data_IF_747895057033
#
_entry.id   IF_747895057033
#
_cell.length_a   1.000
_cell.length_b   1.000
_cell.length_c   1.000
_cell.angle_alpha   90.00
_cell.angle_beta   90.00
_cell.angle_gamma   90.00
#
_symmetry.space_group_name_H-M   'P 1'
#
loop_
_entity.id
_entity.type
_entity.pdbx_description
1 polymer ?
#
# COMPACT_ATOMS: atom_id res chain seq x y z
N UNK A 1 26.90 -25.07 -3.70
CA UNK A 1 25.81 -25.61 -2.85
C UNK A 1 24.54 -24.72 -3.52
N UNK A 2 23.32 -24.76 -3.89
CA UNK A 2 22.49 -24.17 -4.40
C UNK A 2 21.93 -23.44 -2.89
N UNK A 3 21.78 -21.95 -3.07
CA UNK A 3 21.11 -21.02 -2.11
C UNK A 3 20.00 -21.83 -1.96
N UNK A 4 19.32 -22.25 -1.06
CA UNK A 4 17.84 -22.17 -1.14
C UNK A 4 17.07 -21.05 -0.54
N UNK A 5 16.64 -19.96 -1.76
CA UNK A 5 16.26 -18.80 -1.44
C UNK A 5 15.38 -18.91 -0.40
N UNK A 6 15.28 -18.11 0.80
CA UNK A 6 14.33 -17.86 1.94
C UNK A 6 13.20 -17.61 1.25
N UNK A 7 11.96 -18.16 1.07
CA UNK A 7 10.64 -17.28 0.81
C UNK A 7 9.92 -16.48 1.17
N UNK A 8 10.11 -15.53 0.62
CA UNK A 8 9.71 -13.74 1.05
C UNK A 8 8.42 -13.83 1.03
N UNK A 9 7.26 -13.39 1.90
CA UNK A 9 5.79 -13.19 1.47
C UNK A 9 6.46 -11.21 2.08
N UNK A 10 6.07 -10.53 0.99
CA UNK A 10 5.64 -9.12 1.97
C UNK A 10 4.27 -8.50 2.05
N UNK A 11 4.41 -8.28 3.32
CA UNK A 11 2.99 -8.30 3.58
C UNK A 11 2.39 -6.48 3.67
N UNK A 12 1.57 -5.83 3.24
CA UNK A 12 1.13 -4.61 3.18
C UNK A 12 0.57 -4.25 4.56
N UNK A 13 0.68 -2.92 4.88
CA UNK A 13 0.72 -2.90 6.88
C UNK A 13 2.24 -2.80 7.71
N UNK A 14 1.68 -2.77 9.29
CA UNK A 14 2.72 -2.92 10.25
C UNK A 14 2.59 -4.23 10.81
N UNK A 15 4.02 -4.60 11.42
CA UNK A 15 4.33 -5.98 11.86
C UNK A 15 2.61 -6.55 12.82
N UNK A 16 2.45 -5.32 13.38
CA UNK A 16 1.16 -5.71 14.43
C UNK A 16 -0.26 -5.89 13.31
N UNK A 17 -0.43 -5.73 12.36
CA UNK A 17 -1.17 -6.17 11.39
C UNK A 17 -2.54 -7.40 11.80
N UNK A 18 -3.85 -7.40 11.60
CA UNK A 18 -4.10 -8.98 11.34
C UNK A 18 -3.80 -9.61 9.96
N UNK A 19 -3.47 -8.87 9.29
CA UNK A 19 -2.78 -9.61 7.73
C UNK A 19 -2.00 -10.57 8.10
N UNK A 20 -0.52 -9.63 9.08
CA UNK A 20 0.30 -10.48 9.42
C UNK A 20 -0.10 -11.27 10.58
N UNK A 21 -0.71 -11.50 11.42
CA UNK A 21 -1.32 -12.24 12.50
C UNK A 21 -1.72 -13.36 11.78
N UNK A 22 -2.52 -13.89 10.78
CA UNK A 22 -3.06 -14.55 10.01
C UNK A 22 -2.07 -15.07 9.02
N UNK A 23 -0.83 -14.53 8.51
CA UNK A 23 -0.15 -15.11 8.04
C UNK A 23 0.83 -15.48 8.46
N UNK A 24 1.50 -15.22 9.27
CA UNK A 24 1.80 -16.40 10.42
C UNK A 24 1.72 -17.43 11.19
N UNK A 25 0.25 -17.45 11.30
CA UNK A 25 -0.49 -18.55 11.65
C UNK A 25 -0.82 -19.35 10.83
N UNK A 26 -0.62 -19.44 9.54
CA UNK A 26 -1.11 -20.12 7.77
C UNK A 26 0.27 -20.98 7.68
N UNK A 27 1.43 -19.91 7.37
CA UNK A 27 2.69 -20.30 7.08
C UNK A 27 3.39 -21.24 8.24
N UNK A 28 3.25 -20.71 10.04
CA UNK A 28 3.68 -21.76 11.05
C UNK A 28 3.61 -22.86 10.87
N UNK A 29 2.11 -23.42 10.37
CA UNK A 29 1.88 -24.75 10.19
C UNK A 29 2.60 -25.72 9.10
N UNK A 30 2.94 -24.99 8.50
CA UNK A 30 4.09 -25.31 6.96
C UNK A 30 5.32 -25.99 7.79
N UNK A 31 5.56 -26.99 7.83
CA UNK A 31 6.90 -27.33 8.54
C UNK A 31 7.86 -27.53 7.63
N UNK A 32 7.84 -27.18 6.22
CA UNK A 32 8.76 -27.62 5.73
C UNK A 32 9.27 -25.78 4.66
N UNK A 33 10.16 -25.22 4.95
CA UNK A 33 11.16 -24.19 3.93
C UNK A 33 9.75 -23.26 4.58
N UNK A 34 10.24 -22.86 5.68
CA UNK A 34 9.24 -21.47 6.54
C UNK A 34 9.70 -20.45 5.44
N UNK A 35 9.10 -19.61 4.79
CA UNK A 35 8.46 -18.33 4.83
C UNK A 35 8.91 -17.31 5.79
N UNK A 36 9.59 -16.49 5.58
CA UNK A 36 9.92 -15.10 6.10
C UNK A 36 8.69 -14.01 5.64
N UNK A 37 7.94 -13.39 6.29
CA UNK A 37 6.88 -13.06 6.30
C UNK A 37 7.39 -10.97 6.71
N UNK A 38 7.50 -10.21 6.20
CA UNK A 38 8.02 -8.78 6.21
C UNK A 38 6.90 -8.09 5.93
N UNK A 39 7.11 -6.78 6.45
CA UNK A 39 5.92 -6.05 6.38
C UNK A 39 6.89 -5.21 5.63
N UNK A 40 5.57 -4.48 4.61
CA UNK A 40 6.81 -3.29 3.59
C UNK A 40 5.81 -1.93 3.60
N UNK A 41 5.07 -1.48 4.71
CA UNK A 41 4.48 -0.67 4.59
C UNK A 41 3.03 -0.25 3.80
N UNK A 42 2.69 1.04 2.86
CA UNK A 42 1.74 0.83 1.92
C UNK A 42 2.01 0.93 0.80
N UNK A 43 0.97 0.80 -0.03
CA UNK A 43 1.69 0.38 -1.29
C UNK A 43 1.91 1.02 -2.32
N UNK A 44 2.28 2.16 -2.28
CA UNK A 44 3.18 3.18 -2.76
C UNK A 44 4.76 3.10 -2.78
N UNK A 45 4.79 2.47 -1.47
CA UNK A 45 6.48 2.30 -1.20
C UNK A 45 6.70 1.24 -1.41
N UNK A 46 5.91 -0.15 -2.25
CA UNK A 46 6.60 -1.32 -1.95
C UNK A 46 7.84 -1.87 -2.94
N UNK A 47 7.77 -1.14 -3.94
CA UNK A 47 8.98 -1.34 -5.13
C UNK A 47 9.96 -0.86 -4.49
N UNK A 48 10.14 0.02 -3.69
CA UNK A 48 11.43 0.83 -3.76
C UNK A 48 11.56 0.09 -2.14
N UNK A 49 11.25 -0.17 -1.35
CA UNK A 49 11.12 -1.09 -0.25
C UNK A 49 11.92 -2.50 -0.56
N UNK A 50 11.02 -3.15 -1.29
CA UNK A 50 11.38 -4.34 -1.75
C UNK A 50 12.81 -4.66 -2.47
N UNK A 51 13.09 -3.57 -3.29
CA UNK A 51 14.39 -2.83 -4.12
C UNK A 51 15.47 -3.24 -2.19
N UNK A 52 15.33 -1.97 -1.80
CA UNK A 52 16.31 -1.89 -0.45
C UNK A 52 16.35 -2.69 0.09
N UNK A 53 15.30 -4.10 0.49
CA UNK A 53 15.40 -5.06 0.69
C UNK A 53 16.30 -5.91 0.86
N UNK A 54 15.94 -6.36 -0.68
CA UNK A 54 17.18 -7.12 -1.44
C UNK A 54 18.36 -6.78 -1.57
N UNK A 55 18.89 -5.50 -1.70
CA UNK A 55 20.23 -4.92 -2.36
C UNK A 55 20.72 -5.38 -1.54
N UNK A 56 20.69 -5.65 -0.36
CA UNK A 56 21.69 -6.02 1.06
C UNK A 56 21.97 -7.56 0.97
N UNK A 57 21.68 -8.30 0.22
CA UNK A 57 21.70 -9.65 0.17
C UNK A 57 22.27 -10.22 -1.12
N UNK A 58 22.64 -8.67 -2.16
CA UNK A 58 23.64 -9.20 -3.40
C UNK A 58 22.67 -10.15 -4.38
N UNK A 59 21.19 -10.65 -4.02
CA UNK A 59 20.08 -11.50 -4.50
C UNK A 59 19.90 -11.05 -5.16
N UNK A 60 20.18 -11.46 -6.88
CA UNK A 60 19.40 -11.09 -8.19
C UNK A 60 18.77 -11.94 -8.26
N UNK A 61 17.43 -11.97 -8.48
CA UNK A 61 16.28 -12.75 -9.29
C UNK A 61 15.53 -13.26 -8.09
N UNK A 62 15.73 -12.96 -6.95
CA UNK A 62 14.88 -13.31 -5.76
C UNK A 62 13.21 -13.43 -5.86
N UNK A 63 12.69 -14.48 -6.29
CA UNK A 63 11.04 -15.10 -6.14
C UNK A 63 10.25 -14.49 -5.00
N UNK A 64 9.47 -13.80 -5.02
CA UNK A 64 8.37 -13.19 -3.57
C UNK A 64 7.44 -13.33 -3.75
N UNK A 65 6.19 -13.37 -2.39
CA UNK A 65 5.01 -13.21 -2.74
C UNK A 65 4.68 -11.84 -2.50
N UNK A 66 3.87 -11.21 -2.54
CA UNK A 66 3.19 -10.00 -2.37
C UNK A 66 1.50 -10.02 -1.52
N UNK A 67 1.38 -10.14 -0.27
CA UNK A 67 0.08 -9.88 0.36
C UNK A 67 -0.24 -8.59 0.56
N UNK A 68 -1.48 -8.22 -0.24
CA UNK A 68 -2.07 -7.08 -0.18
C UNK A 68 -3.69 -6.95 -0.44
N UNK A 69 -4.22 -6.27 0.17
CA UNK A 69 -5.36 -5.75 0.30
C UNK A 69 -5.70 -4.57 -1.05
N UNK A 70 -6.38 -5.28 -2.27
CA UNK A 70 -5.94 -4.84 -3.76
C UNK A 70 -7.32 -4.11 -4.32
N UNK A 71 -8.53 -4.03 -3.39
CA UNK A 71 -9.91 -4.71 -3.75
C UNK A 71 -10.04 -3.71 -5.06
N UNK A 72 -9.55 -2.99 -5.94
CA UNK A 72 -9.92 -1.61 -6.63
C UNK A 72 -8.45 -1.73 -7.85
N UNK A 73 -7.39 -2.38 -7.50
CA UNK A 73 -6.37 -2.07 -8.95
C UNK A 73 -6.50 -3.27 -9.99
N UNK A 74 -7.32 -4.07 -10.32
CA UNK A 74 -7.24 -4.70 -11.26
C UNK A 74 -8.95 -5.48 -12.02
N UNK A 75 -9.54 -4.85 -12.45
CA UNK A 75 -10.82 -5.29 -12.92
C UNK A 75 -11.78 -6.82 -12.78
N UNK A 76 -12.65 -7.03 -11.59
CA UNK A 76 -12.60 -8.72 -11.56
C UNK A 76 -13.19 -9.04 -13.06
N UNK A 77 -12.48 -10.54 -12.96
CA UNK A 77 -13.00 -11.29 -14.24
C UNK A 77 -13.61 -12.37 -14.27
N UNK A 78 -14.82 -12.73 -14.92
CA UNK A 78 -15.75 -13.98 -14.75
C UNK A 78 -14.85 -15.22 -14.66
N UNK A 79 -13.90 -15.12 -14.97
CA UNK A 79 -13.07 -16.92 -14.74
C UNK A 79 -12.69 -16.57 -13.67
N UNK A 80 -12.57 -18.14 -13.37
CA UNK A 80 -11.57 -18.38 -12.01
C UNK A 80 -10.41 -18.78 -12.24
N UNK A 81 -9.70 -17.56 -12.23
CA UNK A 81 -8.10 -17.53 -12.47
C UNK A 81 -7.20 -16.14 -11.50
N UNK A 82 -6.34 -16.55 -11.37
CA UNK A 82 -5.54 -15.43 -10.97
C UNK A 82 -5.29 -14.30 -11.91
N UNK A 83 -5.39 -13.04 -11.66
CA UNK A 83 -5.26 -11.78 -12.25
C UNK A 83 -4.11 -11.28 -12.56
N UNK A 84 -3.60 -11.11 -13.80
CA UNK A 84 -2.04 -10.42 -13.94
C UNK A 84 -2.07 -9.07 -13.55
N UNK A 85 -1.23 -8.75 -12.42
CA UNK A 85 -0.79 -6.85 -12.28
C UNK A 85 0.51 -6.55 -12.61
N UNK A 86 1.23 -6.26 -13.52
CA UNK A 86 2.72 -6.13 -13.72
C UNK A 86 3.17 -7.29 -13.40
N UNK A 87 4.23 -7.48 -12.18
CA UNK A 87 4.78 -8.64 -11.72
C UNK A 87 3.96 -9.24 -10.96
N UNK A 88 2.77 -9.22 -10.47
CA UNK A 88 1.99 -9.41 -9.71
C UNK A 88 1.03 -10.51 -9.74
N UNK A 89 0.32 -11.46 -9.38
CA UNK A 89 -0.66 -12.06 -9.31
C UNK A 89 -1.85 -11.46 -8.79
N UNK A 90 -3.41 -11.08 -8.56
CA UNK A 90 -4.51 -11.11 -7.81
C UNK A 90 -4.98 -11.94 -7.18
N UNK A 91 -5.82 -11.79 -6.50
CA UNK A 91 -7.02 -13.59 -6.21
C UNK A 91 -8.40 -12.92 -7.60
N UNK A 92 -8.53 -13.85 -7.90
CA UNK A 92 -9.87 -13.99 -8.99
C UNK A 92 -11.15 -12.93 -8.70
N UNK A 93 -11.22 -12.55 -7.30
CA UNK A 93 -12.73 -12.26 -6.53
C UNK A 93 -12.39 -10.68 -6.34
N UNK A 94 -11.41 -10.17 -7.38
CA UNK A 94 -10.67 -9.14 -7.00
C UNK A 94 -11.39 -7.82 -5.80
N UNK A 95 -12.53 -7.57 -5.74
CA UNK A 95 -13.17 -6.57 -4.69
C UNK A 95 -14.13 -7.26 -3.55
N UNK A 96 -14.10 -7.93 -3.40
CA UNK A 96 -14.82 -8.73 -2.28
C UNK A 96 -13.85 -9.25 -1.42
N UNK A 97 -14.11 -8.14 0.11
CA UNK A 97 -13.40 -8.94 1.50
C UNK A 97 -13.95 -10.24 1.96
N UNK A 98 -14.85 -10.93 0.95
CA UNK A 98 -15.03 -12.00 0.86
C UNK A 98 -14.24 -13.21 0.27
N UNK A 99 -13.00 -12.54 0.27
CA UNK A 99 -11.78 -13.78 0.41
C UNK A 99 -11.88 -14.39 1.81
N UNK A 100 -12.50 -15.63 2.06
CA UNK A 100 -12.44 -16.53 2.66
C UNK A 100 -13.68 -16.07 3.90
N UNK A 101 -14.91 -15.67 3.44
CA UNK A 101 -15.97 -15.70 4.15
C UNK A 101 -17.28 -17.21 3.91
N UNK A 102 -16.37 -18.43 4.42
CA UNK A 102 -17.53 -19.02 4.23
C UNK A 102 -18.24 -19.38 5.38
N UNK A 103 -19.40 -19.62 5.35
CA UNK A 103 -20.53 -19.46 6.38
C UNK A 103 -20.43 -20.39 7.39
N UNK A 104 -19.66 -21.67 7.11
CA UNK A 104 -19.43 -22.75 7.84
C UNK A 104 -18.68 -22.28 8.80
N UNK A 105 -17.30 -21.44 8.65
CA UNK A 105 -16.56 -21.04 9.36
C UNK A 105 -16.80 -20.07 10.21
N UNK A 106 -18.05 -18.77 10.04
CA UNK A 106 -17.99 -18.50 10.63
C UNK A 106 -19.10 -18.78 11.78
N UNK A 107 -20.16 -19.79 10.74
CA UNK A 107 -20.59 -20.40 12.64
C UNK A 107 -19.72 -20.85 13.38
N UNK A 108 -18.67 -21.84 12.47
CA UNK A 108 -18.05 -22.70 13.85
C UNK A 108 -17.14 -21.62 15.00
N UNK A 109 -16.90 -20.58 14.41
CA UNK A 109 -15.94 -19.44 15.20
C UNK A 109 -17.19 -19.35 15.69
N UNK A 110 -18.05 -18.57 15.95
CA UNK A 110 -19.16 -17.90 16.24
C UNK A 110 -19.79 -18.68 17.80
N UNK A 111 -20.00 -19.81 17.40
CA UNK A 111 -20.20 -21.19 17.90
C UNK A 111 -19.24 -21.48 18.94
N UNK A 112 -18.11 -21.20 18.52
CA UNK A 112 -16.89 -21.73 19.40
C UNK A 112 -16.32 -20.43 20.76
N UNK A 113 -16.80 -19.43 19.87
CA UNK A 113 -16.84 -18.17 21.22
C UNK A 113 -17.84 -17.57 21.74
N UNK A 114 -19.34 -18.37 21.88
CA UNK A 114 -20.03 -18.31 22.39
C UNK A 114 -19.91 -19.22 23.43
N UNK A 115 -19.56 -20.62 23.20
CA UNK A 115 -19.27 -21.35 23.96
C UNK A 115 -18.09 -21.57 25.07
N UNK A 116 -17.27 -20.73 24.74
CA UNK A 116 -15.89 -20.01 25.31
C UNK A 116 -16.45 -18.54 26.37
N UNK A 117 -17.59 -18.02 26.07
CA UNK A 117 -18.06 -17.09 26.97
C UNK A 117 -18.79 -17.45 28.44
N UNK A 118 -19.61 -18.67 27.91
CA UNK A 118 -20.07 -19.31 29.26
C UNK A 118 -19.32 -19.98 29.97
N UNK A 119 -18.16 -20.37 29.56
CA UNK A 119 -17.18 -21.15 30.19
C UNK A 119 -16.23 -20.04 31.07
N UNK A 120 -15.94 -18.73 30.39
CA UNK A 120 -15.25 -17.69 31.11
C UNK A 120 -15.83 -16.39 30.93
N UNK A 121 -16.13 -15.96 32.48
CA UNK A 121 -16.25 -14.61 33.14
C UNK A 121 -15.84 -13.56 32.32
N UNK A 122 -14.64 -13.51 31.45
CA UNK A 122 -14.47 -12.10 31.29
C UNK A 122 -14.37 -12.42 29.78
N UNK A 123 -14.85 -13.16 29.16
CA UNK A 123 -14.46 -12.88 27.38
C UNK A 123 -15.69 -12.09 27.33
N UNK A 124 -14.98 -11.25 26.23
CA UNK A 124 -15.94 -9.80 25.66
C UNK A 124 -17.02 -9.97 24.32
N UNK A 125 -17.04 -11.39 24.09
CA UNK A 125 -18.19 -11.79 23.24
C UNK A 125 -19.53 -11.21 23.60
N UNK A 126 -20.06 -10.63 22.93
CA UNK A 126 -21.57 -10.22 23.06
C UNK A 126 -22.78 -10.61 22.66
N UNK A 127 -22.47 -11.61 21.43
CA UNK A 127 -23.13 -12.00 20.54
C UNK A 127 -23.67 -13.37 21.42
N UNK A 128 -24.55 -13.64 21.01
CA UNK A 128 -25.85 -15.10 21.36
C UNK A 128 -25.13 -16.04 20.66
N UNK A 129 -25.34 -17.62 20.68
CA UNK A 129 -25.11 -18.61 19.50
C UNK A 129 -25.55 -18.08 17.94
N UNK A 130 -24.36 -18.73 17.60
CA UNK A 130 -24.83 -18.89 16.05
C UNK A 130 -25.74 -18.79 15.37
N UNK A 131 -26.63 -17.81 14.32
CA UNK A 131 -27.72 -17.76 14.09
C UNK A 131 -27.58 -19.05 13.01
N UNK A 132 -26.87 -20.23 12.58
CA UNK A 132 -26.33 -21.12 11.64
C UNK A 132 -26.22 -21.03 10.57
N UNK A 133 -25.62 -21.78 9.52
CA UNK A 133 -25.01 -21.61 8.36
C UNK A 133 -25.91 -21.02 6.90
N UNK A 134 -27.16 -21.72 7.00
CA UNK A 134 -28.42 -20.97 6.03
C UNK A 134 -28.23 -19.33 6.08
N UNK A 135 -28.33 -18.80 7.24
CA UNK A 135 -28.69 -17.61 7.72
C UNK A 135 -27.45 -16.54 7.46
N UNK A 136 -26.23 -16.78 8.07
CA UNK A 136 -24.92 -16.58 7.59
C UNK A 136 -25.01 -16.30 6.00
N UNK A 137 -25.19 -17.43 5.36
CA UNK A 137 -24.66 -17.25 4.11
C UNK A 137 -25.97 -16.77 3.08
N UNK A 138 -27.12 -16.54 3.81
CA UNK A 138 -28.06 -15.29 2.91
C UNK A 138 -27.72 -13.96 3.47
N UNK A 139 -27.05 -13.84 4.43
CA UNK A 139 -26.74 -12.34 5.12
C UNK A 139 -25.78 -11.65 4.36
N UNK A 140 -24.56 -13.24 3.71
CA UNK A 140 -23.47 -12.60 3.01
C UNK A 140 -23.68 -12.75 1.26
N UNK A 141 -25.09 -13.42 1.26
CA UNK A 141 -25.44 -12.72 -0.37
C UNK A 141 -26.39 -11.15 -0.61
N UNK A 142 -27.16 -11.01 1.11
CA UNK A 142 -28.02 -9.63 0.82
C UNK A 142 -26.89 -8.80 1.21
N UNK A 143 -25.75 -8.75 1.84
CA UNK A 143 -24.64 -7.63 1.87
C UNK A 143 -23.77 -7.39 0.90
N UNK A 144 -23.61 -8.76 -0.43
CA UNK A 144 -23.15 -8.70 -1.64
C UNK A 144 -24.19 -7.28 -2.79
N UNK A 145 -25.20 -8.22 -2.83
CA UNK A 145 -26.02 -7.22 -3.64
C UNK A 145 -26.69 -6.02 -2.86
N UNK A 146 -26.32 -5.70 -1.53
CA UNK A 146 -26.93 -4.62 -1.28
C UNK A 146 -25.60 -3.36 -1.52
N UNK A 147 -24.42 -4.20 -1.36
CA UNK A 147 -23.16 -3.04 -1.82
C UNK A 147 -22.68 -3.02 -2.96
N UNK A 148 -23.44 -4.08 -3.98
CA UNK A 148 -23.16 -3.73 -5.48
C UNK A 148 -23.18 -2.49 -6.59
N UNK A 149 -23.92 -1.71 -6.00
CA UNK A 149 -23.94 -0.23 -6.15
C UNK A 149 -22.42 0.62 -6.40
N UNK A 150 -22.14 0.72 -4.73
CA UNK A 150 -20.78 1.02 -4.20
C UNK A 150 -19.53 0.43 -4.43
N UNK A 151 -19.95 -0.91 -4.68
CA UNK A 151 -18.94 -1.39 -5.21
C UNK A 151 -18.23 -1.01 -7.03
N UNK A 152 -19.36 -1.34 -7.52
CA UNK A 152 -19.40 -0.61 -8.85
C UNK A 152 -18.87 1.01 -9.30
N UNK A 153 -19.29 1.94 -8.40
CA UNK A 153 -18.43 3.65 -8.76
C UNK A 153 -17.10 3.09 -7.91
N UNK A 154 -16.50 2.42 -6.90
CA UNK A 154 -15.39 2.41 -6.95
C UNK A 154 -14.47 1.85 -7.85
N UNK A 155 -15.21 1.21 -8.44
CA UNK A 155 -14.21 0.62 -9.37
C UNK A 155 -14.01 1.32 -10.36
N UNK A 156 -15.37 2.44 -10.88
CA UNK A 156 -15.11 3.03 -12.30
C UNK A 156 -14.09 4.21 -11.64
N UNK A 157 -14.08 4.65 -10.62
CA UNK A 157 -13.67 5.59 -9.72
C UNK A 157 -11.68 4.93 -9.79
N UNK A 158 -11.41 4.04 -9.35
CA UNK A 158 -10.14 3.04 -9.46
C UNK A 158 -9.69 3.20 -10.98
N UNK A 159 -10.20 2.94 -12.05
CA UNK A 159 -10.12 2.65 -13.81
C UNK A 159 -9.60 4.34 -13.78
N UNK A 160 -9.87 5.10 -13.41
CA UNK A 160 -9.63 6.81 -13.64
C UNK A 160 -8.30 6.78 -12.89
N UNK A 161 -7.61 5.96 -12.30
CA UNK A 161 -6.18 5.66 -10.95
C UNK A 161 -5.24 4.91 -12.43
N UNK A 162 -5.50 4.58 -13.18
CA UNK A 162 -4.88 4.25 -14.04
C UNK A 162 -3.74 4.92 -14.77
N UNK A 163 -4.02 6.31 -14.65
CA UNK A 163 -3.17 7.28 -15.49
C UNK A 163 -2.57 7.55 -14.12
N UNK A 164 -1.07 7.65 -14.40
CA UNK A 164 0.01 7.94 -13.20
C UNK A 164 -0.60 9.42 -12.62
N UNK A 165 -0.57 10.51 -12.80
CA UNK A 165 -0.97 11.87 -12.67
C UNK A 165 -2.33 11.56 -11.34
N UNK A 166 -3.54 11.23 -11.72
CA UNK A 166 -4.37 10.68 -10.92
C UNK A 166 -4.48 9.93 -9.51
N UNK A 167 -3.49 8.73 -9.56
CA UNK A 167 -3.24 7.94 -8.87
C UNK A 167 -2.88 7.97 -7.33
N UNK A 168 -2.45 9.15 -7.24
CA UNK A 168 -2.16 9.47 -6.04
C UNK A 168 -2.96 10.67 -5.09
N UNK A 169 -3.83 11.61 -5.96
CA UNK A 169 -5.02 12.43 -5.00
C UNK A 169 -6.32 12.13 -5.45
N UNK A 170 -6.93 11.42 -6.50
CA UNK A 170 -8.10 10.98 -6.79
C UNK A 170 -8.39 9.85 -5.81
N UNK A 171 -9.55 10.04 -4.61
CA UNK A 171 -9.89 8.87 -3.92
C UNK A 171 -10.96 8.05 -4.15
N UNK A 172 -11.12 6.67 -3.98
CA UNK A 172 -12.11 6.15 -4.27
C UNK A 172 -13.38 5.55 -3.07
N UNK A 173 -13.26 6.35 -2.26
CA UNK A 173 -13.89 6.59 -1.20
C UNK A 173 -14.26 7.93 -0.60
N UNK A 174 -15.64 8.04 -0.13
CA UNK A 174 -16.07 9.61 0.51
C UNK A 174 -15.95 9.50 1.56
N UNK A 175 -16.41 8.26 2.55
CA UNK A 175 -16.52 8.09 3.82
C UNK A 175 -15.71 8.32 4.86
N UNK A 176 -14.86 8.49 4.06
CA UNK A 176 -13.13 8.56 4.78
C UNK A 176 -12.04 7.49 4.75
N UNK A 177 -12.51 6.43 5.74
CA UNK A 177 -11.95 5.09 5.84
C UNK A 177 -12.49 3.84 4.91
N UNK A 178 -11.60 3.40 4.79
CA UNK A 178 -12.41 1.64 3.36
C UNK A 178 -13.42 0.95 4.76
N UNK A 179 -13.19 1.33 6.15
CA UNK A 179 -14.19 0.24 6.36
C UNK A 179 -15.49 0.87 6.91
N UNK A 180 -15.95 2.41 6.09
CA UNK A 180 -17.22 2.67 6.84
C UNK A 180 -18.31 3.06 5.32
N UNK A 181 -19.03 2.37 5.54
CA UNK A 181 -19.99 2.13 4.28
C UNK A 181 -20.53 3.96 4.56
N UNK A 182 -21.22 4.25 3.24
CA UNK A 182 -22.29 5.45 3.24
C UNK A 182 -23.37 4.74 3.58
N UNK A 183 -24.01 6.53 4.04
CA UNK A 183 -25.71 6.29 4.71
C UNK A 183 -26.23 5.63 3.20
N UNK A 184 -26.33 5.73 2.14
CA UNK A 184 -26.96 5.34 1.52
C UNK A 184 -26.13 4.85 0.37
N UNK A 185 -26.53 3.53 0.02
CA UNK A 185 -25.68 2.29 -1.25
C UNK A 185 -27.00 1.99 -2.28
N UNK A 186 -27.58 3.51 -2.42
CA UNK A 186 -28.89 3.33 -3.84
C UNK A 186 -27.40 3.74 -5.22
N UNK A 187 -27.78 3.45 -6.26
CA UNK A 187 -26.67 3.24 -7.43
C UNK A 187 -26.54 5.10 -8.10
N UNK A 188 -27.63 6.01 -7.35
CA UNK A 188 -27.46 7.51 -7.75
C UNK A 188 -27.28 7.78 -6.56
N UNK A 189 -27.16 7.70 -5.52
CA UNK A 189 -26.76 8.60 -3.99
C UNK A 189 -24.58 8.52 -4.97
N UNK A 190 -24.40 6.85 -4.45
CA UNK A 190 -23.20 6.69 -5.12
C UNK A 190 -22.40 7.64 -6.26
N UNK A 191 -23.27 7.44 -7.03
CA UNK A 191 -22.83 8.32 -8.68
C UNK A 191 -22.60 9.62 -7.98
N UNK A 192 -23.57 10.25 -7.09
CA UNK A 192 -23.70 11.69 -7.07
C UNK A 192 -22.48 11.59 -6.27
N UNK A 193 -22.03 10.83 -5.42
CA UNK A 193 -20.63 10.88 -4.11
C UNK A 193 -19.65 10.96 -5.44
N UNK A 194 -19.53 9.96 -5.97
CA UNK A 194 -18.37 9.75 -7.19
C UNK A 194 -18.40 10.89 -7.77
N UNK A 195 -18.75 11.41 -8.67
CA UNK A 195 -19.34 12.56 -9.49
C UNK A 195 -18.47 13.83 -8.71
N UNK A 196 -18.70 13.90 -7.25
CA UNK A 196 -18.22 15.03 -6.38
C UNK A 196 -16.65 15.08 -6.61
N UNK A 197 -16.05 13.44 -5.92
CA UNK A 197 -15.17 13.39 -6.00
C UNK A 197 -13.75 13.84 -7.22
N UNK A 198 -14.69 13.25 -8.51
CA UNK A 198 -14.06 13.55 -10.03
C UNK A 198 -13.75 14.79 -9.97
N UNK A 199 -15.51 15.64 -9.64
CA UNK A 199 -15.05 17.77 -10.03
C UNK A 199 -13.94 18.06 -8.60
N UNK A 200 -13.77 17.73 -8.01
CA UNK A 200 -12.84 18.18 -6.53
C UNK A 200 -11.36 17.65 -7.12
N UNK A 201 -10.92 16.65 -7.70
CA UNK A 201 -9.85 16.47 -8.33
C UNK A 201 -9.53 17.91 -9.47
N UNK A 202 -10.40 17.44 -10.20
CA UNK A 202 -10.42 18.75 -11.74
C UNK A 202 -10.14 19.76 -11.23
N UNK A 203 -11.15 20.46 -9.73
CA UNK A 203 -10.55 22.04 -9.84
C UNK A 203 -9.30 22.04 -8.99
N UNK A 204 -8.77 20.69 -8.36
CA UNK A 204 -7.55 20.64 -7.84
C UNK A 204 -6.42 21.05 -8.86
N UNK A 205 -6.61 20.15 -9.95
CA UNK A 205 -5.66 20.29 -11.06
C UNK A 205 -5.78 21.60 -11.58
N UNK A 206 -6.92 21.85 -11.76
CA UNK A 206 -6.93 23.19 -12.81
C UNK A 206 -6.16 24.59 -11.99
N UNK A 207 -5.86 24.57 -10.72
CA UNK A 207 -5.32 25.86 -10.03
C UNK A 207 -4.07 25.29 -10.01
N UNK A 208 -3.53 24.28 -10.50
CA UNK A 208 -2.03 24.30 -10.63
C UNK A 208 -1.83 24.90 -12.47
N UNK A 209 -1.55 26.31 -12.31
CA UNK A 209 -1.03 26.35 -13.91
C UNK A 209 0.41 27.05 -13.81
N UNK A 210 0.81 27.57 -14.84
CA UNK A 210 2.27 28.02 -15.08
C UNK A 210 2.16 29.63 -14.12
N UNK A 211 1.00 30.11 -14.52
CA UNK A 211 0.90 31.16 -13.83
C UNK A 211 0.66 31.42 -12.31
N UNK A 212 -0.17 30.35 -11.49
CA UNK A 212 0.12 30.48 -10.60
C UNK A 212 1.36 29.75 -9.78
N UNK A 213 2.38 29.57 -10.46
CA UNK A 213 3.64 29.41 -10.35
C UNK A 213 4.26 30.08 -10.34
N UNK A 214 4.81 31.05 -11.41
CA UNK A 214 5.24 32.17 -11.63
C UNK A 214 4.81 33.58 -10.69
N UNK A 215 3.68 33.55 -10.42
CA UNK A 215 3.08 34.12 -8.87
C UNK A 215 3.48 33.81 -7.58
N UNK A 216 3.79 32.25 -7.51
CA UNK A 216 4.30 31.81 -5.89
C UNK A 216 5.93 32.09 -6.34
N UNK A 217 6.37 32.18 -7.13
CA UNK A 217 7.86 32.38 -7.55
C UNK A 217 8.61 33.76 -7.10
N UNK A 218 7.86 34.16 -7.82
CA UNK A 218 7.79 35.71 -7.82
C UNK A 218 8.22 36.24 -6.26
N UNK A 219 6.94 35.51 -5.21
CA UNK A 219 6.84 35.66 -3.60
C UNK A 219 7.77 35.55 -2.92
N UNK A 220 8.54 34.32 -3.24
CA UNK A 220 9.48 33.94 -2.25
C UNK A 220 10.81 34.53 -3.06
N UNK A 221 11.27 34.86 -4.24
CA UNK A 221 12.10 35.90 -5.06
C UNK A 221 12.23 37.06 -4.01
N UNK A 222 10.84 38.08 -3.67
CA UNK A 222 11.16 39.13 -2.84
C UNK A 222 11.62 38.84 -1.68
N UNK A 223 11.32 37.41 -1.08
CA UNK A 223 11.40 36.95 0.33
C UNK A 223 12.26 36.51 0.50
N UNK A 224 13.64 35.57 -0.08
CA UNK A 224 15.00 35.40 -0.54
C UNK A 224 15.65 36.65 -0.44
N UNK A 225 16.70 37.11 0.78
CA UNK A 225 17.22 38.22 1.16
C UNK A 225 18.28 37.97 -0.13
N UNK A 226 18.75 39.09 -0.98
CA UNK A 226 19.55 39.16 -1.82
C UNK A 226 20.80 39.03 -0.41
N UNK A 227 21.98 38.15 -0.92
CA UNK A 227 23.07 38.46 -0.13
C UNK A 227 23.85 40.05 -0.43
N UNK A 228 23.24 40.88 0.01
CA UNK A 228 23.99 42.03 0.01
C UNK A 228 26.00 41.59 0.60
N UNK A 229 26.81 41.37 -0.54
CA UNK A 229 27.77 40.77 -0.45
C UNK A 229 28.52 42.22 -0.07
N UNK A 230 28.31 43.49 1.04
CA UNK A 230 28.80 43.92 1.60
C UNK A 230 30.10 43.72 2.52
N UNK A 231 31.12 43.95 1.67
CA UNK A 231 32.54 43.67 2.11
C UNK A 231 33.27 43.39 3.53
N UNK A 232 32.51 42.47 3.75
CA UNK A 232 32.91 41.74 4.63
C UNK A 232 33.51 40.47 4.84
N UNK A 233 34.45 39.87 5.52
CA UNK A 233 35.21 38.66 4.89
C UNK A 233 33.99 37.52 4.87
N UNK A 234 33.75 36.92 4.20
CA UNK A 234 33.08 35.61 4.11
C UNK A 234 33.48 34.70 5.21
N UNK A 235 33.25 34.54 6.22
CA UNK A 235 33.85 33.39 7.17
C UNK A 235 32.74 32.92 7.12
N UNK A 236 32.61 31.58 6.61
CA UNK A 236 31.87 30.27 6.31
C UNK A 236 30.34 30.74 6.73
N UNK A 237 29.50 31.09 4.88
CA UNK A 237 28.54 29.78 5.21
C UNK A 237 28.57 28.75 4.77
N UNK A 238 28.21 28.46 6.23
CA UNK A 238 27.49 27.11 6.62
C UNK A 238 26.16 27.13 5.65
N UNK A 239 26.17 26.59 4.49
CA UNK A 239 24.92 26.13 4.28
C UNK A 239 24.79 24.38 4.22
N UNK A 240 24.06 24.14 4.90
CA UNK A 240 23.84 22.56 5.30
C UNK A 240 22.75 22.09 4.31
N UNK A 241 23.48 21.54 3.30
CA UNK A 241 22.97 21.31 2.15
C UNK A 241 23.47 19.41 2.29
N UNK A 242 22.22 18.76 2.76
CA UNK A 242 22.34 17.69 3.13
C UNK A 242 22.03 16.77 1.92
N UNK A 243 23.30 16.74 0.98
CA UNK A 243 23.31 16.18 -0.25
C UNK A 243 23.43 14.32 0.51
N UNK A 244 22.89 13.76 -0.11
CA UNK A 244 23.29 12.41 0.31
C UNK A 244 23.83 11.63 -0.95
N UNK A 245 25.02 11.86 -0.43
CA UNK A 245 26.44 11.10 -1.89
C UNK A 245 26.25 10.08 -1.34
N UNK A 246 25.97 8.71 -2.41
CA UNK A 246 26.15 7.15 -2.03
C UNK A 246 27.58 7.29 -2.46
N UNK A 247 28.43 6.78 -0.59
CA UNK A 247 29.80 6.28 -0.98
C UNK A 247 30.02 5.09 -1.28
N UNK A 248 30.15 4.80 -2.33
CA UNK A 248 30.95 4.10 -3.27
C UNK A 248 32.26 4.66 -4.36
N UNK A 249 31.99 6.15 -4.82
CA UNK A 249 33.49 6.61 -5.58
C UNK A 249 34.46 7.11 -4.66
N UNK A 250 34.19 6.73 -3.36
CA UNK A 250 35.51 7.53 -2.49
C UNK A 250 36.68 6.27 -2.70
N UNK A 251 36.29 5.21 -2.41
CA UNK A 251 37.38 3.83 -2.78
C UNK A 251 38.18 4.52 -4.37
N UNK A 252 37.23 4.68 -5.10
CA UNK A 252 37.67 4.60 -6.56
C UNK A 252 38.65 5.78 -6.57
N UNK A 253 38.07 6.83 -6.25
CA UNK A 253 39.03 8.09 -6.42
C UNK A 253 40.70 7.85 -5.31
N UNK A 254 40.57 7.84 -4.33
CA UNK A 254 41.80 7.24 -3.46
C UNK A 254 42.54 6.13 -4.34
N UNK A 255 42.19 5.37 -5.12
CA UNK A 255 42.91 4.68 -5.59
C UNK A 255 43.40 4.68 -7.36
N UNK A 256 42.70 5.99 -7.59
CA UNK A 256 42.98 6.22 -8.96
C UNK A 256 44.27 7.50 -8.28
N UNK A 257 43.91 8.16 -7.60
CA UNK A 257 44.88 9.31 -7.25
C UNK A 257 46.55 8.62 -6.61
N UNK A 258 46.69 7.41 -6.05
CA UNK A 258 47.82 6.32 -5.57
C UNK A 258 48.30 5.91 -6.64
N UNK A 259 47.58 5.65 -7.47
CA UNK A 259 48.24 4.80 -9.18
C UNK A 259 49.05 5.95 -9.64
N UNK A 260 48.52 7.36 -9.73
CA UNK A 260 49.19 8.51 -10.61
C UNK A 260 50.57 8.77 -9.66
N UNK A 261 50.49 9.12 -8.21
CA UNK A 261 51.64 9.22 -7.68
C UNK A 261 53.09 7.94 -7.74
N UNK A 262 52.80 6.83 -7.82
CA UNK A 262 53.90 5.70 -8.37
C UNK A 262 54.60 5.90 -9.58
N UNK A 263 54.12 6.26 -10.52
CA UNK A 263 54.35 6.20 -11.75
C UNK A 263 54.99 7.91 -12.48
N UNK A 264 55.23 8.57 -11.21
CA UNK A 264 56.09 9.92 -11.19
C UNK A 264 57.71 9.57 -10.58
N UNK A 265 58.04 8.41 -9.89
CA UNK A 265 59.58 8.13 -9.22
C UNK A 265 60.11 6.85 -9.37
N UNK A 266 59.90 6.71 -11.11
CA UNK A 266 60.80 6.06 -11.72
C UNK A 266 61.17 6.80 -12.71
#
# INVERSE_FOLDING_TARGET
MSIVGKKIIFCEGKQSSLDIRLLNRVVGNILTNKSTIVPAGSKFTLSAFVQGYFSREEATNQQYIIFRDRDFDAKPTSKIELIPLNSMLLTHRACVENYLINADLIHNYWHAKHLEQRENPISKWGHKDSPGVDAISEWIQEAAKTLQHYQTVRWALAELLQSSAARHQLKTTWTGSSGKLPSSLTLQDCKVQAVSLVNQFQREVENITPEVFEYSLAAYQTHIPHPQLSGREITEIKIKVSIKINIESEKSIRETVNQQKCHQNL
#
